data_IF_211904150395
#
_entry.id   IF_211904150395
#
_cell.length_a   1.000
_cell.length_b   1.000
_cell.length_c   1.000
_cell.angle_alpha   90.00
_cell.angle_beta   90.00
_cell.angle_gamma   90.00
#
_symmetry.space_group_name_H-M   'P 1'
#
loop_
_entity.id
_entity.type
_entity.pdbx_description
1 polymer ?
#
# COMPACT_ATOMS: atom_id res chain seq x y z
N UNK A 1 -66.25 0.75 55.04
CA UNK A 1 -67.63 1.04 54.47
C UNK A 1 -67.22 2.52 53.81
N UNK A 2 -67.96 2.91 52.48
CA UNK A 2 -68.14 4.46 52.32
C UNK A 2 -66.83 4.39 50.99
N UNK A 3 -67.16 4.84 50.09
CA UNK A 3 -66.72 4.85 48.56
C UNK A 3 -66.32 6.24 48.04
N UNK A 4 -65.50 6.20 47.22
CA UNK A 4 -65.47 7.59 46.00
C UNK A 4 -64.87 8.96 46.37
N UNK A 5 -64.03 9.62 45.94
CA UNK A 5 -64.17 10.18 44.76
C UNK A 5 -62.69 10.58 43.98
N UNK A 6 -62.34 10.39 42.71
CA UNK A 6 -61.29 10.60 42.07
C UNK A 6 -60.50 10.37 41.21
N UNK A 7 -61.49 10.85 39.48
CA UNK A 7 -60.89 10.25 38.21
C UNK A 7 -59.19 10.46 38.05
N UNK A 8 -59.36 9.52 37.31
CA UNK A 8 -57.27 9.25 37.04
C UNK A 8 -57.11 10.42 35.85
N UNK A 9 -56.22 10.99 36.26
CA UNK A 9 -55.53 12.06 35.76
C UNK A 9 -55.04 11.57 33.80
N UNK A 10 -55.55 10.55 32.93
CA UNK A 10 -55.66 10.76 31.63
C UNK A 10 -54.55 12.07 30.77
N UNK A 11 -53.52 13.03 31.49
CA UNK A 11 -52.58 13.40 30.54
C UNK A 11 -51.44 13.40 30.39
N UNK A 12 -50.87 12.02 30.63
CA UNK A 12 -49.57 11.42 30.63
C UNK A 12 -49.49 10.86 29.06
N UNK A 13 -50.01 11.06 28.42
CA UNK A 13 -50.33 9.73 27.09
C UNK A 13 -49.26 10.73 25.81
N UNK A 14 -49.44 11.89 25.81
CA UNK A 14 -49.07 12.75 25.28
C UNK A 14 -47.47 13.30 24.79
N UNK A 15 -46.92 12.66 26.20
CA UNK A 15 -44.97 12.93 26.22
C UNK A 15 -44.78 11.59 25.63
N UNK A 16 -45.53 10.71 25.11
CA UNK A 16 -44.65 9.07 24.95
C UNK A 16 -43.95 9.18 23.12
N UNK A 17 -43.94 10.33 23.35
CA UNK A 17 -42.60 10.42 21.52
C UNK A 17 -41.12 10.60 22.12
N UNK A 18 -40.85 10.27 22.99
CA UNK A 18 -39.82 10.25 24.00
C UNK A 18 -39.47 9.53 24.95
N UNK A 19 -39.33 7.74 24.42
CA UNK A 19 -38.38 6.82 25.17
C UNK A 19 -38.89 5.72 24.84
N UNK A 20 -38.92 4.64 23.71
CA UNK A 20 -38.65 3.70 23.60
C UNK A 20 -37.67 2.78 23.10
N UNK A 21 -36.70 3.14 23.54
CA UNK A 21 -35.31 2.35 23.46
C UNK A 21 -35.50 0.65 23.74
N UNK A 22 -34.87 0.06 22.85
CA UNK A 22 -34.63 -1.19 22.22
C UNK A 22 -35.91 -2.51 21.78
N UNK A 23 -35.74 -2.07 20.31
CA UNK A 23 -35.90 -3.02 19.81
C UNK A 23 -34.53 -3.52 18.97
N UNK A 24 -33.82 -4.69 19.76
CA UNK A 24 -32.94 -5.53 20.03
C UNK A 24 -31.83 -5.00 18.41
N UNK A 25 -30.83 -4.12 18.31
CA UNK A 25 -30.01 -4.28 17.42
C UNK A 25 -29.38 -5.53 17.25
N UNK A 26 -30.06 -6.27 16.03
CA UNK A 26 -30.47 -7.28 15.31
C UNK A 26 -28.40 -7.18 14.91
N UNK A 27 -27.67 -7.99 16.09
CA UNK A 27 -26.09 -7.85 16.41
C UNK A 27 -25.95 -7.41 14.82
N UNK A 28 -25.37 -6.27 14.93
CA UNK A 28 -24.33 -6.25 13.63
C UNK A 28 -23.40 -7.14 13.46
N UNK A 29 -24.04 -7.99 12.43
CA UNK A 29 -23.39 -9.35 12.12
C UNK A 29 -22.40 -8.40 11.03
N UNK A 30 -21.10 -8.16 11.95
CA UNK A 30 -19.96 -7.99 11.45
C UNK A 30 -19.53 -8.58 10.09
N UNK A 31 -19.90 -8.36 9.23
CA UNK A 31 -19.88 -9.07 7.46
C UNK A 31 -18.26 -9.20 7.83
N UNK A 32 -17.42 -10.25 8.19
CA UNK A 32 -16.14 -10.23 7.79
C UNK A 32 -15.89 -9.68 6.94
N UNK A 33 -14.83 -8.67 6.85
CA UNK A 33 -14.44 -8.17 6.01
C UNK A 33 -13.21 -8.80 5.48
N UNK A 34 -13.60 -9.46 3.98
CA UNK A 34 -12.45 -9.83 3.55
C UNK A 34 -10.95 -9.53 4.33
N UNK A 35 -10.32 -9.97 4.85
CA UNK A 35 -8.87 -9.86 5.10
C UNK A 35 -7.94 -10.09 4.29
N UNK A 36 -7.59 -9.04 3.42
CA UNK A 36 -6.17 -9.45 2.86
C UNK A 36 -4.90 -9.03 3.33
N UNK A 37 -4.34 -10.75 3.95
CA UNK A 37 -3.21 -10.89 4.48
C UNK A 37 -2.01 -11.34 3.66
N UNK A 38 -1.00 -10.01 3.23
CA UNK A 38 0.27 -10.50 2.79
C UNK A 38 1.17 -10.75 3.38
N UNK A 39 1.97 -11.34 2.74
CA UNK A 39 3.27 -12.49 3.46
C UNK A 39 4.00 -11.41 3.66
N UNK A 40 4.79 -11.38 5.26
CA UNK A 40 6.00 -10.71 4.62
C UNK A 40 7.05 -10.36 3.84
N UNK A 41 6.90 -11.60 3.24
CA UNK A 41 8.22 -11.48 2.21
C UNK A 41 7.89 -11.01 0.84
N UNK A 42 6.48 -10.94 0.45
CA UNK A 42 5.68 -10.04 -0.52
C UNK A 42 5.57 -9.02 0.20
N UNK A 43 5.29 -7.98 0.99
CA UNK A 43 5.61 -6.97 1.34
C UNK A 43 7.52 -6.72 1.06
N UNK A 44 8.42 -7.67 1.93
CA UNK A 44 9.82 -7.13 1.47
C UNK A 44 9.88 -6.78 -0.21
N UNK A 45 9.67 -7.98 -0.77
CA UNK A 45 9.30 -7.91 -2.50
C UNK A 45 9.00 -6.63 -3.04
N UNK A 46 7.87 -6.71 -2.45
CA UNK A 46 7.22 -4.74 -2.92
C UNK A 46 8.10 -3.74 -2.31
N UNK A 47 9.14 -3.63 -1.38
CA UNK A 47 9.58 -2.54 -0.68
C UNK A 47 10.71 -2.89 -1.94
N UNK A 48 11.74 -3.77 -2.06
CA UNK A 48 12.31 -3.71 -2.85
C UNK A 48 12.10 -3.15 -4.47
N UNK A 49 11.17 -3.89 -5.22
CA UNK A 49 10.82 -3.49 -6.17
C UNK A 49 10.62 -1.88 -6.60
N UNK A 50 9.89 -1.22 -5.23
CA UNK A 50 9.71 0.30 -5.03
C UNK A 50 11.36 0.73 -5.24
N UNK A 51 12.08 0.66 -4.48
CA UNK A 51 13.08 1.18 -4.29
C UNK A 51 14.00 1.46 -5.63
N UNK A 52 13.50 0.14 -6.07
CA UNK A 52 14.23 -0.11 -7.66
C UNK A 52 13.84 1.02 -9.00
N UNK A 53 12.46 1.05 -8.65
CA UNK A 53 11.69 2.09 -9.66
C UNK A 53 12.16 3.52 -9.29
N UNK A 54 12.69 4.01 -8.40
CA UNK A 54 12.42 4.94 -7.53
C UNK A 54 14.56 5.61 -7.97
N UNK A 55 15.01 4.29 -8.46
CA UNK A 55 16.43 4.57 -9.32
C UNK A 55 16.20 5.53 -10.62
N UNK A 56 17.22 6.50 -10.86
CA UNK A 56 16.99 7.10 -12.03
C UNK A 56 17.32 6.08 -13.39
N UNK A 57 17.37 5.98 -14.85
CA UNK A 57 17.36 5.33 -15.23
C UNK A 57 18.93 5.82 -15.99
N UNK A 58 19.32 6.97 -15.73
CA UNK A 58 20.84 7.28 -15.89
C UNK A 58 21.36 7.15 -15.10
N UNK A 59 22.44 6.66 -14.92
CA UNK A 59 23.31 6.86 -13.71
C UNK A 59 24.92 7.90 -14.08
N UNK A 60 23.94 9.45 -13.97
CA UNK A 60 24.90 10.67 -14.53
C UNK A 60 25.87 10.84 -14.25
N UNK A 61 26.36 10.01 -12.81
CA UNK A 61 27.99 10.21 -12.13
C UNK A 61 28.90 9.69 -13.22
N UNK A 62 28.17 8.21 -13.89
CA UNK A 62 29.33 7.55 -14.53
C UNK A 62 29.23 7.84 -16.00
N UNK A 63 28.30 8.47 -16.54
CA UNK A 63 28.09 8.96 -17.68
C UNK A 63 29.38 10.00 -17.45
N UNK A 64 29.33 11.11 -16.79
CA UNK A 64 30.32 12.13 -16.39
C UNK A 64 31.52 11.95 -16.11
N UNK A 65 32.01 10.73 -15.74
CA UNK A 65 33.24 10.44 -15.56
C UNK A 65 33.50 10.09 -16.70
N UNK A 66 33.05 9.32 -17.29
CA UNK A 66 33.49 8.38 -18.49
C UNK A 66 33.52 9.72 -20.22
N UNK A 67 32.45 11.20 -19.78
CA UNK A 67 32.90 12.12 -20.83
C UNK A 67 34.34 12.71 -20.44
N UNK A 68 34.34 12.63 -19.07
CA UNK A 68 35.72 13.85 -18.79
C UNK A 68 36.65 12.89 -18.91
N UNK A 69 37.26 11.58 -18.78
CA UNK A 69 37.98 10.67 -19.58
C UNK A 69 37.97 10.65 -20.82
N UNK A 70 36.86 10.50 -21.91
CA UNK A 70 37.14 10.93 -23.09
C UNK A 70 37.26 12.00 -23.35
N UNK A 71 37.00 13.16 -23.07
CA UNK A 71 37.72 14.66 -23.23
C UNK A 71 39.15 14.94 -22.73
N UNK A 72 39.64 14.48 -21.92
CA UNK A 72 41.24 14.27 -21.39
C UNK A 72 42.11 13.50 -21.98
N UNK A 73 41.30 12.73 -23.15
CA UNK A 73 41.96 11.31 -23.71
C UNK A 73 42.38 10.36 -23.01
N UNK A 74 41.93 10.60 -21.94
CA UNK A 74 42.36 8.83 -20.70
C UNK A 74 41.61 7.82 -20.69
N UNK A 75 40.68 7.87 -21.61
CA UNK A 75 39.76 6.64 -22.21
C UNK A 75 40.59 5.64 -22.93
N UNK A 76 41.47 5.00 -22.26
CA UNK A 76 42.00 3.72 -22.95
C UNK A 76 40.94 2.45 -23.17
N UNK A 77 40.51 1.70 -24.28
CA UNK A 77 39.83 0.35 -24.22
C UNK A 77 40.71 -0.46 -24.72
N UNK A 78 41.19 -1.56 -24.66
CA UNK A 78 42.21 -2.54 -25.29
C UNK A 78 41.35 -3.66 -26.12
N UNK A 79 41.76 -4.27 -26.92
CA UNK A 79 41.58 -5.10 -27.66
C UNK A 79 40.72 -6.07 -26.94
N UNK A 80 41.23 -6.46 -25.77
CA UNK A 80 40.57 -7.78 -24.74
C UNK A 80 39.22 -7.48 -24.41
N UNK A 81 39.50 -6.18 -24.20
CA UNK A 81 37.93 -5.40 -23.40
C UNK A 81 37.06 -5.36 -24.16
N UNK A 82 37.38 -5.47 -25.49
CA UNK A 82 36.29 -5.50 -26.97
C UNK A 82 35.95 -6.56 -27.15
N UNK A 83 36.89 -7.77 -27.34
CA UNK A 83 36.56 -9.01 -27.05
C UNK A 83 35.67 -9.93 -26.30
N UNK A 84 36.14 -9.39 -24.74
CA UNK A 84 35.63 -10.04 -23.39
C UNK A 84 33.76 -9.16 -23.85
N UNK A 85 33.40 -8.10 -24.13
CA UNK A 85 32.22 -7.68 -24.04
C UNK A 85 31.42 -8.26 -25.15
N UNK A 86 31.82 -8.49 -26.07
CA UNK A 86 31.21 -9.03 -27.45
C UNK A 86 30.88 -10.88 -27.02
N UNK A 87 31.52 -11.49 -26.48
CA UNK A 87 31.58 -12.90 -25.88
C UNK A 87 30.64 -12.56 -25.02
N UNK A 88 30.61 -11.87 -23.39
CA UNK A 88 29.79 -12.10 -23.08
C UNK A 88 28.47 -11.42 -23.21
N UNK A 89 28.23 -10.52 -24.36
CA UNK A 89 27.27 -10.06 -24.61
C UNK A 89 26.26 -11.41 -25.90
N UNK A 90 27.30 -12.05 -26.02
CA UNK A 90 26.92 -13.40 -26.70
C UNK A 90 26.35 -14.64 -25.54
N UNK A 91 26.83 -14.81 -24.63
CA UNK A 91 26.53 -15.46 -23.79
C UNK A 91 25.45 -15.42 -22.77
N UNK A 92 25.31 -14.24 -22.87
CA UNK A 92 24.20 -13.28 -21.62
C UNK A 92 22.89 -13.38 -22.78
N UNK A 93 22.95 -13.41 -23.51
CA UNK A 93 21.70 -13.94 -24.97
C UNK A 93 21.25 -15.31 -24.82
N UNK A 94 22.12 -16.30 -24.68
CA UNK A 94 21.69 -17.97 -24.62
C UNK A 94 21.25 -18.45 -23.44
N UNK A 95 20.84 -17.70 -22.61
CA UNK A 95 20.67 -17.81 -21.05
C UNK A 95 19.20 -17.79 -20.83
#
# INVERSE_FOLDING_TARGET
MKIWEGVPKVSGIYDSSKSLNKTEKTGNVDRKKDVVSISNQAKDIQTAMKALKEIPDIRKDRVEELTRKIETGTYKVTEEDIADKILKSIMDRKA
#
